data_IF_881768338028
#
_entry.id   IF_881768338028
#
_cell.length_a   1.000
_cell.length_b   1.000
_cell.length_c   1.000
_cell.angle_alpha   90.00
_cell.angle_beta   90.00
_cell.angle_gamma   90.00
#
_symmetry.space_group_name_H-M   'P 1'
#
loop_
_entity.id
_entity.type
_entity.pdbx_description
1 polymer ?
#
# COMPACT_ATOMS: atom_id res chain seq x y z
N UNK A 1 -1.13 -5.83 -0.32
CA UNK A 1 -1.06 -6.84 -1.98
C UNK A 1 -1.55 -6.64 -2.87
N UNK A 2 -0.76 -7.05 -4.32
CA UNK A 2 -1.13 -6.79 -5.57
C UNK A 2 -1.31 -8.03 -6.75
N UNK A 3 -2.24 -7.81 -7.62
CA UNK A 3 -2.71 -8.94 -8.56
C UNK A 3 -1.94 -9.02 -10.19
N UNK A 4 -1.47 -9.76 -10.16
CA UNK A 4 -0.39 -9.67 -11.87
C UNK A 4 -0.69 -10.53 -13.03
N UNK A 5 -0.19 -10.04 -14.27
CA UNK A 5 -0.33 -10.61 -15.40
C UNK A 5 0.40 -11.13 -16.41
N UNK A 6 0.94 -11.89 -17.06
CA UNK A 6 1.60 -12.08 -18.53
C UNK A 6 0.55 -12.84 -19.78
N UNK A 7 0.46 -11.95 -20.80
CA UNK A 7 0.21 -12.30 -21.95
C UNK A 7 0.22 -13.66 -22.89
N UNK A 8 -0.77 -14.55 -23.52
CA UNK A 8 -1.09 -14.91 -24.67
C UNK A 8 -0.42 -16.38 -24.83
N UNK A 9 -1.74 -17.10 -23.93
CA UNK A 9 -2.16 -18.51 -24.22
C UNK A 9 -3.27 -18.70 -23.41
N UNK A 10 -4.60 -18.85 -23.76
CA UNK A 10 -5.72 -19.42 -23.34
C UNK A 10 -5.60 -20.49 -21.78
N UNK A 11 -4.85 -20.26 -21.08
CA UNK A 11 -4.23 -20.59 -20.02
C UNK A 11 -5.22 -19.94 -18.87
N UNK A 12 -5.50 -20.09 -18.00
CA UNK A 12 -6.53 -19.62 -17.03
C UNK A 12 -5.32 -18.71 -16.18
N UNK A 13 -5.39 -17.06 -16.54
CA UNK A 13 -4.42 -16.43 -15.85
C UNK A 13 -4.44 -16.26 -14.35
N UNK A 14 -3.01 -17.06 -13.70
CA UNK A 14 -3.33 -17.38 -12.59
C UNK A 14 -3.37 -16.24 -12.05
N UNK A 15 -4.20 -15.34 -11.23
CA UNK A 15 -3.86 -14.08 -10.51
C UNK A 15 -3.95 -14.73 -9.24
N UNK A 16 -2.96 -14.02 -8.51
CA UNK A 16 -2.40 -14.05 -7.17
C UNK A 16 -1.98 -12.71 -5.94
N UNK A 17 -2.46 -12.86 -5.09
CA UNK A 17 -1.80 -12.04 -4.07
C UNK A 17 -0.51 -11.92 -4.02
N UNK A 18 0.48 -10.33 -4.03
CA UNK A 18 1.85 -10.76 -3.44
C UNK A 18 2.06 -11.00 -1.90
N UNK A 19 2.64 -11.14 -1.45
CA UNK A 19 3.55 -10.69 -0.43
C UNK A 19 2.76 -9.18 0.42
N UNK A 20 2.97 -9.09 1.26
CA UNK A 20 2.78 -7.57 1.90
C UNK A 20 3.79 -6.67 1.77
N UNK A 21 3.94 -5.58 1.74
CA UNK A 21 4.86 -4.83 0.87
C UNK A 21 5.03 -3.39 2.32
N UNK A 22 5.75 -3.66 3.23
CA UNK A 22 6.14 -2.77 4.32
C UNK A 22 7.95 -1.84 4.03
N UNK A 23 7.29 -1.04 3.10
CA UNK A 23 8.46 -0.15 2.89
C UNK A 23 9.24 0.87 3.74
N UNK A 24 8.36 1.31 4.96
CA UNK A 24 8.87 2.27 5.70
C UNK A 24 7.82 2.47 6.82
N UNK A 25 8.73 2.38 8.14
CA UNK A 25 7.82 2.56 9.43
C UNK A 25 7.36 3.20 10.34
N UNK A 26 6.46 3.62 10.61
CA UNK A 26 5.47 5.21 11.13
C UNK A 26 6.88 5.73 11.38
N UNK A 27 7.78 6.92 10.89
CA UNK A 27 8.67 7.55 11.25
C UNK A 27 8.80 8.73 10.53
N UNK A 28 9.68 9.96 11.34
CA UNK A 28 9.65 10.95 10.87
C UNK A 28 7.87 12.05 10.37
N UNK A 29 7.73 11.67 8.68
CA UNK A 29 6.61 12.54 8.17
C UNK A 29 5.39 11.58 8.22
N UNK A 30 5.45 10.44 8.37
CA UNK A 30 3.89 9.78 8.28
C UNK A 30 4.28 7.89 7.88
N UNK A 31 3.86 7.16 7.28
CA UNK A 31 3.96 5.85 6.76
C UNK A 31 3.41 5.96 5.51
N UNK A 32 4.33 5.31 4.28
CA UNK A 32 4.34 5.61 2.98
C UNK A 32 4.77 4.34 2.17
N UNK A 33 3.78 3.87 1.73
CA UNK A 33 3.71 2.51 1.35
C UNK A 33 3.13 3.37 -0.77
N UNK A 34 3.67 4.67 -0.87
CA UNK A 34 3.21 5.26 -2.25
C UNK A 34 3.64 4.42 -3.28
N UNK A 35 2.98 4.57 -4.34
CA UNK A 35 3.32 3.76 -5.74
C UNK A 35 4.86 4.25 -6.59
N UNK A 36 5.00 5.27 -6.46
CA UNK A 36 6.32 6.16 -7.09
C UNK A 36 7.68 6.03 -6.26
N UNK A 37 8.04 5.27 -4.88
CA UNK A 37 8.83 4.85 -4.37
C UNK A 37 8.85 3.42 -3.98
N UNK A 38 7.95 2.75 -4.86
CA UNK A 38 8.06 1.49 -4.93
C UNK A 38 8.52 1.31 -6.28
N UNK A 39 7.95 1.77 -7.18
CA UNK A 39 8.47 1.73 -8.57
C UNK A 39 10.38 2.09 -8.42
N UNK A 40 10.59 2.78 -7.73
CA UNK A 40 12.24 3.16 -7.51
C UNK A 40 12.66 1.99 -6.50
N UNK A 41 12.20 1.09 -6.07
CA UNK A 41 13.31 0.66 -5.36
C UNK A 41 13.40 1.11 -4.24
N UNK A 42 12.60 1.81 -3.42
CA UNK A 42 12.88 2.72 -2.07
C UNK A 42 12.68 2.24 -1.01
N UNK A 43 13.06 0.52 -0.78
CA UNK A 43 12.79 0.45 0.58
C UNK A 43 12.32 -0.87 -0.01
N UNK A 44 11.18 -1.13 -0.51
CA UNK A 44 10.48 -2.41 -1.04
C UNK A 44 10.15 -2.23 -2.74
N UNK A 45 9.74 -3.16 -3.21
CA UNK A 45 9.78 -3.20 -4.80
C UNK A 45 8.17 -3.83 -5.15
N UNK A 46 7.61 -2.76 -6.15
CA UNK A 46 6.42 -3.05 -6.56
C UNK A 46 6.23 -5.15 -7.41
N UNK A 47 5.98 -6.00 -6.90
CA UNK A 47 6.14 -7.18 -7.82
C UNK A 47 5.20 -7.31 -9.00
N UNK A 48 4.84 -6.56 -9.49
CA UNK A 48 4.57 -6.15 -10.84
C UNK A 48 3.98 -4.84 -11.43
N UNK A 49 4.11 -4.70 -13.28
CA UNK A 49 4.37 -2.91 -13.58
C UNK A 49 2.76 -2.66 -13.40
N UNK A 50 1.65 -3.69 -13.90
CA UNK A 50 0.54 -3.55 -13.50
C UNK A 50 -0.44 -4.21 -12.94
N UNK A 51 -0.49 -3.70 -11.60
CA UNK A 51 -1.33 -4.76 -10.27
C UNK A 51 -2.99 -4.54 -11.11
N UNK A 52 -3.87 -5.28 -10.67
CA UNK A 52 -5.55 -5.29 -10.91
C UNK A 52 -6.20 -4.85 -9.36
N UNK A 53 -5.60 -4.99 -8.64
CA UNK A 53 -5.89 -4.34 -7.19
C UNK A 53 -5.15 -4.46 -6.14
N UNK A 54 -5.58 -3.76 -5.29
CA UNK A 54 -4.49 -3.31 -3.67
C UNK A 54 -5.59 -3.81 -2.77
N UNK A 55 -5.07 -4.02 -1.35
CA UNK A 55 -5.29 -4.47 -0.25
C UNK A 55 -4.04 -3.73 0.66
N UNK A 56 -4.55 -3.06 1.72
CA UNK A 56 -3.91 -2.70 2.31
C UNK A 56 -4.46 -2.38 4.00
N UNK A 57 -3.07 -2.40 5.16
CA UNK A 57 -3.93 -3.17 6.43
C UNK A 57 -3.23 -2.53 7.38
N UNK A 58 -3.19 -2.69 8.86
CA UNK A 58 -1.74 -2.27 9.43
C UNK A 58 -1.59 -3.53 9.87
N UNK A 59 0.80 -2.91 10.08
CA UNK A 59 1.33 -4.48 9.94
C UNK A 59 1.22 -4.97 11.06
N UNK A 60 0.76 -4.82 12.73
CA UNK A 60 0.77 -5.42 13.44
C UNK A 60 -0.54 -5.81 14.08
N UNK A 61 -1.77 -5.56 13.42
CA UNK A 61 -3.29 -5.89 14.16
C UNK A 61 -4.09 -6.40 12.81
N UNK A 62 -3.51 -6.61 11.45
CA UNK A 62 -3.97 -6.47 10.32
C UNK A 62 -5.77 -5.65 10.31
N UNK A 63 -6.04 -4.77 10.81
CA UNK A 63 -7.11 -4.41 10.89
C UNK A 63 -6.78 -3.55 8.95
N UNK A 64 -7.95 -3.90 8.26
CA UNK A 64 -8.15 -2.77 6.99
C UNK A 64 -7.88 -1.22 7.22
N UNK A 65 -7.58 -0.85 5.83
CA UNK A 65 -6.85 0.76 6.66
C UNK A 65 -8.05 1.31 6.54
N UNK A 66 -8.91 1.51 5.74
CA UNK A 66 -10.39 1.46 6.15
C UNK A 66 -11.41 1.30 7.13
N UNK A 67 -10.65 0.94 7.74
CA UNK A 67 -11.47 0.08 8.76
C UNK A 67 -10.62 0.94 10.41
N UNK A 68 -9.78 1.75 10.47
CA UNK A 68 -8.38 2.24 11.07
C UNK A 68 -9.38 3.41 11.72
N UNK A 69 -10.25 4.32 10.92
CA UNK A 69 -10.48 5.70 10.96
C UNK A 69 -9.55 6.88 10.78
N UNK A 70 -7.81 6.44 10.52
CA UNK A 70 -7.48 7.50 9.93
C UNK A 70 -7.47 8.41 8.18
N UNK A 71 -7.11 9.30 8.68
CA UNK A 71 -6.85 10.07 7.29
C UNK A 71 -5.59 9.76 6.25
N UNK A 72 -6.35 9.49 5.38
CA UNK A 72 -5.11 8.76 4.09
C UNK A 72 -4.44 10.41 2.60
N UNK A 73 -3.68 10.23 2.85
CA UNK A 73 -3.23 11.77 1.43
C UNK A 73 -4.15 11.23 -0.01
N UNK A 74 -4.88 12.02 -0.53
CA UNK A 74 -5.64 12.37 -1.50
C UNK A 74 -4.94 11.43 -2.57
N UNK A 75 -5.33 10.46 -3.39
CA UNK A 75 -4.94 9.58 -4.26
C UNK A 75 -4.77 8.37 -3.95
N UNK A 76 -4.04 8.40 -2.68
CA UNK A 76 -3.14 7.32 -2.23
C UNK A 76 -4.04 7.01 -0.73
N UNK A 77 -4.95 6.46 -0.91
CA UNK A 77 -5.64 6.15 0.10
C UNK A 77 -6.29 4.59 -0.09
N UNK A 78 -5.05 3.98 -0.24
CA UNK A 78 -5.38 2.39 -0.77
C UNK A 78 -5.36 2.10 -1.96
N UNK A 79 -5.29 3.06 -3.01
CA UNK A 79 -5.06 3.45 -4.67
C UNK A 79 -4.17 2.34 -5.27
N UNK A 80 -4.61 1.70 -6.49
CA UNK A 80 -3.81 1.06 -7.34
C UNK A 80 -2.56 1.91 -7.65
N UNK A 81 -3.17 3.57 -8.10
CA UNK A 81 -2.59 3.97 -9.11
C UNK A 81 -1.29 4.76 -7.95
N UNK A 82 -2.02 5.47 -6.75
CA UNK A 82 -0.98 5.74 -5.71
C UNK A 82 -0.36 5.15 -4.37
N UNK A 83 -1.22 4.22 -3.85
CA UNK A 83 -0.61 2.97 -3.05
C UNK A 83 -0.95 3.76 -1.92
N UNK A 84 -0.75 3.71 -0.53
CA UNK A 84 -0.80 4.14 0.19
C UNK A 84 -0.31 4.70 0.83
N UNK A 85 -0.50 6.15 1.63
CA UNK A 85 -0.35 7.17 2.36
C UNK A 85 -0.67 7.59 3.34
N UNK A 86 -0.28 7.60 4.41
CA UNK A 86 -0.70 8.23 5.70
C UNK A 86 0.36 9.39 6.46
N UNK A 87 -0.20 10.54 6.28
CA UNK A 87 0.51 11.82 6.78
C UNK A 87 0.40 12.42 8.33
N UNK A 88 1.23 12.23 9.56
CA UNK A 88 1.02 12.68 10.91
C UNK A 88 0.02 13.54 11.09
N UNK A 89 0.67 14.77 10.61
CA UNK A 89 0.16 15.87 10.12
C UNK A 89 -1.38 16.40 9.92
N UNK A 90 -1.43 15.15 8.83
CA UNK A 90 -3.00 15.23 9.16
C UNK A 90 -4.18 14.75 9.71
N UNK A 91 -3.40 14.10 10.38
CA UNK A 91 -4.24 13.10 11.77
C UNK A 91 -4.90 14.05 12.94
N UNK A 92 -6.25 13.24 13.30
CA UNK A 92 -6.74 13.78 14.62
C UNK A 92 -5.68 14.62 15.42
N UNK A 93 -5.67 15.29 16.87
CA UNK A 93 -4.83 16.26 16.95
C UNK A 93 -4.39 14.77 18.28
N UNK A 94 -3.32 14.89 18.71
CA UNK A 94 -2.77 13.70 19.36
C UNK A 94 -2.44 12.33 19.14
N UNK A 95 -2.91 12.21 17.51
CA UNK A 95 -2.69 10.41 16.88
C UNK A 95 -1.84 10.93 16.07
N UNK A 96 -0.80 9.78 15.56
CA UNK A 96 -0.16 9.83 14.37
C UNK A 96 -0.61 8.50 13.42
N UNK A 97 0.31 8.32 12.49
CA UNK A 97 -0.01 7.29 11.73
C UNK A 97 0.31 5.84 12.56
N UNK A 98 -0.67 5.09 11.76
CA UNK A 98 -0.44 3.82 12.22
C UNK A 98 1.04 3.40 10.81
N UNK A 99 1.15 1.92 11.38
CA UNK A 99 2.23 1.32 10.48
C UNK A 99 1.16 0.29 9.64
N UNK A 100 1.39 0.71 8.29
CA UNK A 100 0.77 0.20 6.93
C UNK A 100 1.76 -0.95 6.44
N UNK A 101 0.75 -1.97 5.26
CA UNK A 101 1.22 -2.89 4.66
C UNK A 101 0.37 -3.12 3.55
#
# INVERSE_FOLDING_TARGET
TVLTSPLAKRAAQATYWSSWIDRDDTSGTGDWEDRESLEKGLGAVMPCQNPLAIDCRTVRTHIPASSTGQVFKEGADCSVEGGLVCVNNEQRPGSRCLDYE
#
